data_IF_251654636302
#
_entry.id   IF_251654636302
#
_cell.length_a   1.000
_cell.length_b   1.000
_cell.length_c   1.000
_cell.angle_alpha   90.00
_cell.angle_beta   90.00
_cell.angle_gamma   90.00
#
_symmetry.space_group_name_H-M   'P 1'
#
loop_
_entity.id
_entity.type
_entity.pdbx_description
1 polymer ?
#
# COMPACT_ATOMS: atom_id res chain seq x y z
N UNK A 1 -9.23 17.78 1.42
CA UNK A 1 -9.74 16.57 1.65
C UNK A 1 -11.16 16.46 1.13
N UNK A 2 -11.46 17.86 1.00
CA UNK A 2 -12.76 17.63 -0.32
C UNK A 2 -12.84 16.83 -1.24
N UNK A 3 -11.72 16.91 -2.17
CA UNK A 3 -11.94 17.06 -3.13
C UNK A 3 -11.37 15.45 -3.92
N UNK A 4 -10.72 14.99 -2.72
CA UNK A 4 -10.42 12.82 -3.03
C UNK A 4 -11.80 12.54 -2.59
N UNK A 5 -12.93 13.30 -1.80
CA UNK A 5 -14.41 12.49 -1.75
C UNK A 5 -14.74 12.62 -2.55
N UNK A 6 -14.74 13.95 -3.13
CA UNK A 6 -15.81 13.87 -4.60
C UNK A 6 -15.02 12.87 -5.61
N UNK A 7 -14.00 13.16 -6.23
CA UNK A 7 -13.80 11.63 -7.02
C UNK A 7 -14.73 10.68 -6.61
N UNK A 8 -14.07 10.67 -5.53
CA UNK A 8 -14.57 9.00 -5.16
C UNK A 8 -16.54 8.93 -5.32
N UNK A 9 -17.13 9.77 -5.01
CA UNK A 9 -18.63 9.84 -5.46
C UNK A 9 -18.75 9.66 -6.56
N UNK A 10 -18.11 10.36 -7.78
CA UNK A 10 -18.17 10.44 -8.82
C UNK A 10 -18.08 9.45 -9.67
N UNK A 11 -16.93 8.50 -9.16
CA UNK A 11 -16.55 7.37 -9.77
C UNK A 11 -17.62 6.21 -9.51
N UNK A 12 -18.60 6.16 -8.60
CA UNK A 12 -19.47 5.45 -8.34
C UNK A 12 -20.92 5.20 -8.60
N UNK A 13 -21.30 6.76 -9.98
CA UNK A 13 -22.67 6.75 -10.02
C UNK A 13 -22.80 6.10 -11.39
N UNK A 14 -22.27 5.26 -12.21
CA UNK A 14 -22.34 4.50 -13.32
C UNK A 14 -23.02 3.24 -12.49
N UNK A 15 -24.01 2.46 -13.67
CA UNK A 15 -24.93 1.21 -13.32
C UNK A 15 -23.60 0.34 -13.61
N UNK A 16 -24.17 -0.67 -12.57
CA UNK A 16 -22.75 -2.02 -12.01
C UNK A 16 -22.87 -3.04 -13.21
N UNK A 17 -23.40 -2.44 -14.37
CA UNK A 17 -23.11 -3.83 -15.89
C UNK A 17 -22.09 -3.19 -16.31
N UNK A 18 -21.72 -2.62 -16.70
CA UNK A 18 -20.59 -1.83 -17.27
C UNK A 18 -19.23 -2.42 -17.11
N UNK A 19 -17.97 -3.12 -18.35
CA UNK A 19 -16.81 -3.09 -17.66
C UNK A 19 -16.13 -1.92 -16.79
N UNK A 20 -16.78 -1.06 -17.64
CA UNK A 20 -15.44 0.23 -17.37
C UNK A 20 -16.20 0.79 -15.79
N UNK A 21 -17.43 0.23 -15.46
CA UNK A 21 -18.16 0.46 -13.46
C UNK A 21 -16.72 -0.58 -13.15
N UNK A 22 -16.89 -1.55 -13.21
CA UNK A 22 -15.88 -2.81 -12.69
C UNK A 22 -14.46 -2.35 -12.49
N UNK A 23 -14.04 -1.38 -13.20
CA UNK A 23 -13.14 -0.81 -13.17
C UNK A 23 -12.40 0.66 -12.59
N UNK A 24 -13.52 1.48 -12.78
CA UNK A 24 -13.61 2.61 -11.66
C UNK A 24 -13.85 2.37 -10.24
N UNK A 25 -14.67 0.99 -10.10
CA UNK A 25 -15.10 0.54 -8.90
C UNK A 25 -13.94 0.40 -8.29
N UNK A 26 -13.25 -0.49 -8.96
CA UNK A 26 -12.01 -1.06 -8.26
C UNK A 26 -10.65 -0.09 -8.03
N UNK A 27 -10.53 1.09 -8.75
CA UNK A 27 -10.23 2.26 -8.44
C UNK A 27 -10.64 3.12 -7.52
N UNK A 28 -11.99 3.09 -7.19
CA UNK A 28 -12.71 3.55 -6.14
C UNK A 28 -11.98 3.15 -4.56
N UNK A 29 -12.17 1.76 -4.69
CA UNK A 29 -11.77 1.07 -3.53
C UNK A 29 -10.45 0.73 -3.18
N UNK A 30 -9.44 0.90 -4.17
CA UNK A 30 -8.17 1.89 -3.93
C UNK A 30 -8.14 3.01 -3.50
N UNK A 31 -8.29 4.28 -3.91
CA UNK A 31 -8.75 5.58 -3.52
C UNK A 31 -9.05 5.44 -2.02
N UNK A 32 -10.21 5.20 -1.55
CA UNK A 32 -10.55 4.72 -0.17
C UNK A 32 -9.45 4.37 0.99
N UNK A 33 -9.12 2.85 0.42
CA UNK A 33 -7.83 2.27 1.03
C UNK A 33 -6.93 3.20 1.42
N UNK A 34 -6.21 3.84 -0.07
CA UNK A 34 -5.59 4.89 0.38
C UNK A 34 -5.66 6.13 1.27
N UNK A 35 -6.90 6.55 1.39
CA UNK A 35 -7.82 7.36 2.06
C UNK A 35 -7.47 7.16 3.45
N UNK A 36 -8.03 5.84 3.67
CA UNK A 36 -8.33 5.09 5.13
C UNK A 36 -6.68 5.32 5.72
N UNK A 37 -6.00 4.64 4.50
CA UNK A 37 -4.40 4.31 5.09
C UNK A 37 -3.62 6.17 5.93
N UNK A 38 -3.81 6.44 5.20
CA UNK A 38 -3.69 8.25 5.78
C UNK A 38 -4.27 8.15 6.98
N UNK A 39 -5.50 8.76 6.93
CA UNK A 39 -6.48 9.22 8.22
C UNK A 39 -6.01 8.00 9.26
N UNK A 40 -5.50 6.90 9.14
CA UNK A 40 -4.92 5.64 9.94
C UNK A 40 -3.65 6.49 10.17
N UNK A 41 -2.89 7.19 9.59
CA UNK A 41 -1.73 7.44 10.23
C UNK A 41 -1.31 8.95 10.38
N UNK A 42 -2.14 9.25 10.43
CA UNK A 42 -2.53 10.63 10.57
C UNK A 42 -3.21 10.39 12.53
N UNK A 43 -4.16 9.36 12.62
CA UNK A 43 -4.54 9.19 13.86
C UNK A 43 -3.98 8.13 14.50
N UNK A 44 -2.50 7.69 14.06
CA UNK A 44 -1.19 7.48 14.63
C UNK A 44 -0.46 8.39 14.73
N UNK A 45 -0.21 9.68 14.47
CA UNK A 45 0.61 10.81 14.27
C UNK A 45 0.38 11.79 15.49
N UNK A 46 -1.18 11.54 15.73
CA UNK A 46 -2.30 12.76 16.63
C UNK A 46 -2.26 12.05 17.83
N UNK A 47 -2.21 10.39 17.66
CA UNK A 47 -1.69 9.51 19.52
C UNK A 47 -0.61 9.37 19.59
N UNK A 48 0.54 10.52 18.86
CA UNK A 48 1.93 10.16 19.52
C UNK A 48 2.90 8.84 19.28
N UNK A 49 2.42 7.80 18.64
CA UNK A 49 2.98 6.25 17.96
C UNK A 49 4.18 6.54 17.39
N UNK A 50 5.05 7.13 17.64
CA UNK A 50 6.81 7.01 17.13
C UNK A 50 6.70 5.86 16.53
N UNK A 51 6.12 4.62 17.33
CA UNK A 51 6.51 3.36 17.29
C UNK A 51 6.01 2.95 15.72
N UNK A 52 4.93 3.70 15.18
CA UNK A 52 4.30 3.04 13.93
C UNK A 52 5.40 3.87 12.77
N UNK A 53 5.60 5.35 13.04
CA UNK A 53 6.45 5.82 12.21
C UNK A 53 7.56 5.45 12.12
N UNK A 54 8.32 4.98 12.91
CA UNK A 54 9.34 3.93 13.12
C UNK A 54 9.15 2.73 12.11
N UNK A 55 8.14 1.81 12.55
CA UNK A 55 8.34 0.56 12.16
C UNK A 55 7.98 0.73 10.38
N UNK A 56 7.47 1.91 10.02
CA UNK A 56 7.56 2.29 8.37
C UNK A 56 8.79 2.54 7.51
N UNK A 57 9.66 3.49 8.63
CA UNK A 57 10.63 4.04 8.06
C UNK A 57 12.11 2.44 8.16
N UNK A 58 11.43 1.31 9.01
CA UNK A 58 12.03 0.39 9.04
C UNK A 58 11.99 -0.87 7.88
N UNK A 59 10.66 -0.70 7.59
CA UNK A 59 10.03 -1.43 6.62
C UNK A 59 10.46 -1.08 4.97
N UNK A 60 10.40 0.58 5.06
CA UNK A 60 11.24 0.96 3.74
C UNK A 60 12.61 0.99 3.15
N UNK A 61 13.11 0.87 4.63
CA UNK A 61 14.79 0.68 4.45
C UNK A 61 14.84 -0.95 3.85
N UNK A 62 14.25 -1.74 4.73
CA UNK A 62 14.28 -2.93 4.31
C UNK A 62 13.85 -3.16 2.61
N UNK A 63 12.76 -2.77 1.91
CA UNK A 63 12.40 -3.11 1.16
C UNK A 63 13.43 -2.67 -0.29
N UNK A 64 14.19 -1.27 0.31
CA UNK A 64 14.96 -0.81 -0.26
C UNK A 64 16.14 -1.17 -0.72
N UNK A 65 16.60 -2.04 0.74
CA UNK A 65 17.74 -2.65 0.63
C UNK A 65 18.07 -4.07 0.13
N UNK A 66 16.87 -4.47 0.88
CA UNK A 66 16.91 -6.06 0.40
C UNK A 66 16.22 -7.01 -0.89
N UNK A 67 15.15 -6.08 -1.58
CA UNK A 67 14.09 -6.39 -2.00
C UNK A 67 14.72 -5.68 -3.51
N UNK A 68 14.53 -4.44 -3.41
CA UNK A 68 15.24 -3.57 -4.60
C UNK A 68 15.96 -3.94 -5.45
N UNK A 69 17.45 -4.88 -4.53
CA UNK A 69 17.98 -5.53 -5.69
C UNK A 69 17.88 -6.67 -6.48
N UNK A 70 16.97 -7.58 -5.84
CA UNK A 70 16.37 -9.01 -6.03
C UNK A 70 16.18 -8.45 -7.17
N UNK A 71 15.08 -7.50 -7.80
CA UNK A 71 14.23 -7.41 -8.76
C UNK A 71 15.73 -7.05 -10.26
N UNK A 72 16.82 -6.52 -9.63
CA UNK A 72 17.53 -5.96 -10.50
C UNK A 72 18.62 -7.10 -11.06
N UNK A 73 18.14 -8.65 -10.65
CA UNK A 73 19.20 -9.53 -10.70
C UNK A 73 19.19 -10.52 -12.44
N UNK A 74 17.52 -10.08 -13.09
CA UNK A 74 17.46 -10.62 -13.55
C UNK A 74 16.28 -12.37 -13.88
N UNK A 75 15.84 -12.00 -12.71
CA UNK A 75 14.88 -12.99 -12.13
C UNK A 75 13.34 -12.27 -11.58
N UNK A 76 12.57 -12.36 -12.30
CA UNK A 76 11.32 -11.52 -12.11
C UNK A 76 10.78 -11.79 -10.90
N UNK A 77 10.83 -10.81 -10.12
CA UNK A 77 10.11 -10.81 -8.96
C UNK A 77 8.84 -10.44 -8.44
N UNK A 78 7.77 -11.56 -8.57
CA UNK A 78 6.46 -10.52 -8.46
C UNK A 78 6.20 -9.91 -6.74
N UNK A 79 4.87 -9.13 -6.64
CA UNK A 79 4.54 -8.66 -5.77
C UNK A 79 3.86 -9.69 -4.82
N UNK A 80 3.28 -10.42 -4.65
CA UNK A 80 3.35 -11.85 -3.85
C UNK A 80 4.55 -12.32 -3.02
N UNK A 81 5.48 -12.63 -4.07
CA UNK A 81 6.85 -12.93 -3.53
C UNK A 81 7.33 -11.86 -2.90
N UNK A 82 7.75 -11.05 -2.93
CA UNK A 82 8.01 -9.91 -1.70
C UNK A 82 6.73 -9.84 -0.74
N UNK A 83 5.72 -9.76 -0.74
CA UNK A 83 5.27 -9.79 0.22
C UNK A 83 5.01 -11.18 1.45
N UNK A 84 5.66 -12.19 0.89
CA UNK A 84 5.97 -13.44 1.26
C UNK A 84 7.22 -13.59 2.17
N UNK A 85 8.40 -12.60 1.51
CA UNK A 85 9.43 -12.46 1.53
C UNK A 85 9.48 -11.10 3.00
N UNK A 86 8.85 -10.51 3.12
CA UNK A 86 8.33 -9.03 4.29
C UNK A 86 8.00 -10.29 5.11
N UNK A 87 6.58 -10.76 4.97
CA UNK A 87 5.71 -11.56 5.38
C UNK A 87 6.76 -12.59 6.73
N UNK A 88 8.05 -13.32 6.17
CA UNK A 88 8.75 -14.32 6.90
C UNK A 88 9.70 -13.70 7.87
N UNK A 89 10.52 -12.24 7.03
CA UNK A 89 11.49 -11.52 7.26
C UNK A 89 11.58 -10.71 8.42
N UNK A 90 10.38 -10.18 8.45
CA UNK A 90 9.90 -8.72 8.97
C UNK A 90 8.56 -9.04 10.02
N UNK A 91 8.16 -9.93 10.18
CA UNK A 91 6.93 -10.48 10.65
C UNK A 91 6.41 -9.42 11.98
N UNK A 92 7.30 -8.89 12.83
CA UNK A 92 7.27 -7.68 13.85
C UNK A 92 6.79 -6.28 12.96
N UNK A 93 7.42 -5.96 11.60
CA UNK A 93 6.75 -5.12 11.08
C UNK A 93 5.57 -5.48 10.15
N UNK A 94 5.04 -5.96 9.68
CA UNK A 94 4.09 -6.90 9.09
C UNK A 94 2.56 -6.50 10.53
N UNK A 95 3.38 -6.86 12.01
CA UNK A 95 2.13 -7.36 13.11
C UNK A 95 2.19 -5.75 13.28
N UNK A 96 2.91 -4.60 13.37
CA UNK A 96 2.89 -3.10 13.77
C UNK A 96 2.22 -2.28 12.58
N UNK A 97 2.46 -2.32 11.32
CA UNK A 97 2.13 -1.83 10.23
C UNK A 97 1.16 -2.38 9.65
N UNK A 98 0.46 -3.52 10.07
CA UNK A 98 -0.50 -4.08 9.07
C UNK A 98 -0.72 -4.71 8.11
N UNK A 99 -1.23 -5.66 7.41
CA UNK A 99 -1.38 -6.49 5.75
C UNK A 99 -1.20 -5.50 4.89
N UNK A 100 -2.19 -4.47 5.14
CA UNK A 100 -2.55 -3.58 3.79
C UNK A 100 -1.46 -2.05 3.86
N UNK A 101 -1.04 -1.89 5.30
CA UNK A 101 0.38 -0.80 5.00
C UNK A 101 1.08 -1.38 4.43
N UNK A 102 1.65 -2.58 4.59
CA UNK A 102 3.21 -3.38 4.14
C UNK A 102 2.39 -3.81 2.51
N UNK A 103 1.56 -4.11 2.15
CA UNK A 103 1.34 -4.18 0.93
C UNK A 103 1.20 -2.92 -0.33
N UNK A 104 0.49 -1.64 0.36
CA UNK A 104 0.98 -0.53 -0.43
C UNK A 104 2.30 0.14 -0.54
N UNK A 105 3.45 -0.38 0.63
CA UNK A 105 4.81 -0.06 0.68
C UNK A 105 5.29 -1.03 0.00
N UNK A 106 5.19 -2.41 -0.61
CA UNK A 106 5.65 -2.86 -1.37
C UNK A 106 5.23 -3.01 -2.96
N UNK A 107 3.96 -2.27 -3.03
CA UNK A 107 3.27 -2.26 -4.48
C UNK A 107 4.34 -0.97 -5.47
N UNK A 108 4.51 0.29 -4.43
CA UNK A 108 4.92 1.15 -4.61
C UNK A 108 6.97 0.86 -5.16
N UNK A 109 7.33 -0.19 -4.51
CA UNK A 109 8.77 -0.54 -4.69
C UNK A 109 8.70 -1.39 -5.77
N UNK A 110 7.83 -2.40 -6.13
CA UNK A 110 7.53 -3.08 -7.32
C UNK A 110 7.03 -2.03 -8.47
N UNK A 111 6.00 -0.89 -8.89
CA UNK A 111 6.25 -0.49 -9.70
C UNK A 111 7.23 0.86 -10.21
N UNK A 112 7.75 0.99 -9.12
CA UNK A 112 9.07 1.73 -9.60
C UNK A 112 10.64 1.15 -10.22
N UNK A 113 10.01 0.03 -10.23
CA UNK A 113 11.06 -0.99 -10.74
C UNK A 113 11.32 -1.85 -12.04
N UNK A 114 9.23 -1.50 -12.40
CA UNK A 114 8.98 -1.88 -13.57
C UNK A 114 9.34 -1.41 -14.92
#
# INVERSE_FOLDING_TARGET
TGDILKACIQLHIDTPDTPNWYLKHHQGLEYLNMAMAQVTNNLAIADGSSIHQQAKQQLHSYLRTNIQPLMQTGKPLDLKDILHRVNIRKPKLVQQLGIQQVQHMAQHIFYMND
#
